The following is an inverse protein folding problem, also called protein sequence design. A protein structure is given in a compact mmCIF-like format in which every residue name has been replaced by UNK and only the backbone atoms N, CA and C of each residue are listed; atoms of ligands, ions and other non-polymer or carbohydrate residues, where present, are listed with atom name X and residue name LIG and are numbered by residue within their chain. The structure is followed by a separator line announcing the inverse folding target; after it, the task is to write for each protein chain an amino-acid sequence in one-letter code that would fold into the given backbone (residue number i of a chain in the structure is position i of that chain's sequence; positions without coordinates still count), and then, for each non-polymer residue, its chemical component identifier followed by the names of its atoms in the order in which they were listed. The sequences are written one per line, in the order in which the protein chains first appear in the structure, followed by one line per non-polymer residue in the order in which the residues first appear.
data_IF_693261500752
#
_entry.id   IF_693261500752
#
_cell.length_a   1.000
_cell.length_b   1.000
_cell.length_c   1.000
_cell.angle_alpha   90.00
_cell.angle_beta   90.00
_cell.angle_gamma   90.00
#
_symmetry.space_group_name_H-M   'P 1'
#
loop_
_entity.id
_entity.type
_entity.pdbx_description
1 polymer ?
#
# COMPACT_ATOMS: atom_id res chain seq x y z
N UNK A 1 0.98 19.71 -9.31
CA UNK A 1 0.77 18.03 -9.09
C UNK A 1 1.82 17.47 -9.43
N UNK A 2 2.76 16.89 -8.09
CA UNK A 2 3.41 15.87 -8.24
C UNK A 2 3.25 14.28 -7.68
N UNK A 3 3.16 13.16 -8.19
CA UNK A 3 2.97 11.83 -8.16
C UNK A 3 4.66 11.18 -8.18
N UNK A 4 4.67 11.11 -7.03
CA UNK A 4 6.06 10.03 -6.86
C UNK A 4 5.83 8.49 -6.78
N UNK A 5 6.22 7.59 -7.28
CA UNK A 5 5.77 6.20 -7.53
C UNK A 5 6.95 5.38 -7.23
N UNK A 6 7.38 4.36 -6.57
CA UNK A 6 8.29 3.31 -6.78
C UNK A 6 7.29 2.09 -6.88
N UNK A 7 8.07 1.45 -8.01
CA UNK A 7 7.19 0.03 -8.46
C UNK A 7 8.42 -0.94 -7.81
N UNK A 8 7.77 -1.51 -6.73
CA UNK A 8 7.96 -2.77 -5.59
C UNK A 8 7.17 -4.01 -5.98
N UNK A 9 8.36 -4.92 -6.95
CA UNK A 9 7.89 -6.25 -6.75
C UNK A 9 7.51 -6.89 -5.21
N UNK A 10 6.58 -7.56 -4.97
CA UNK A 10 6.68 -8.59 -3.70
C UNK A 10 6.94 -9.45 -4.84
N UNK A 11 8.41 -10.16 -4.19
CA UNK A 11 8.91 -11.27 -4.93
C UNK A 11 8.74 -12.77 -3.83
N UNK A 12 7.94 -12.38 -2.89
CA UNK A 12 7.16 -13.62 -1.87
C UNK A 12 6.25 -14.16 -3.19
N UNK A 13 6.46 -13.70 -4.02
CA UNK A 13 5.36 -14.60 -5.11
C UNK A 13 5.65 -15.18 -6.13
N UNK A 14 7.05 -14.76 -6.72
CA UNK A 14 7.16 -14.82 -7.95
C UNK A 14 8.72 -15.46 -7.65
N UNK A 15 8.35 -16.50 -7.80
CA UNK A 15 9.47 -18.11 -8.32
C UNK A 15 10.95 -17.61 -8.87
N UNK A 16 11.92 -17.57 -8.59
CA UNK A 16 13.25 -17.53 -9.49
C UNK A 16 13.44 -18.62 -9.92
N UNK A 17 13.14 -19.24 -10.94
CA UNK A 17 13.27 -20.38 -11.63
C UNK A 17 14.78 -20.84 -11.54
N UNK A 18 16.55 -20.53 -10.55
CA UNK A 18 17.22 -20.54 -10.22
C UNK A 18 17.33 -21.26 -9.05
N UNK A 19 16.26 -21.52 -7.99
CA UNK A 19 16.26 -22.36 -7.26
C UNK A 19 15.64 -23.50 -7.11
N UNK A 20 14.80 -23.78 -8.13
CA UNK A 20 14.11 -25.10 -8.36
C UNK A 20 14.52 -26.35 -8.54
N UNK A 21 16.08 -26.29 -9.45
CA UNK A 21 17.27 -27.12 -9.60
C UNK A 21 17.77 -28.01 -7.76
N UNK A 22 17.93 -26.65 -7.07
CA UNK A 22 18.92 -27.38 -6.03
C UNK A 22 17.83 -27.93 -4.83
N UNK A 23 16.54 -27.55 -4.56
CA UNK A 23 15.75 -28.13 -3.86
C UNK A 23 14.69 -29.30 -4.38
N UNK A 24 15.32 -29.37 -5.41
CA UNK A 24 14.60 -31.41 -6.10
C UNK A 24 15.74 -32.53 -5.86
N UNK A 25 17.00 -32.20 -4.95
CA UNK A 25 18.00 -33.37 -4.97
C UNK A 25 18.12 -33.25 -3.37
N UNK A 26 17.21 -32.74 -2.44
CA UNK A 26 16.96 -32.93 -1.11
C UNK A 26 15.74 -33.30 -0.52
N UNK A 27 14.56 -33.80 -1.19
CA UNK A 27 13.49 -34.89 -1.01
C UNK A 27 13.53 -36.14 -0.96
N UNK A 28 14.94 -37.09 -1.22
CA UNK A 28 15.04 -38.17 -1.24
C UNK A 28 15.50 -38.82 -0.05
N UNK A 29 15.30 -38.18 1.13
CA UNK A 29 15.46 -38.31 2.21
C UNK A 29 14.82 -37.70 3.34
N UNK A 30 14.15 -38.71 3.81
CA UNK A 30 13.06 -38.24 4.89
C UNK A 30 12.12 -38.69 4.76
N UNK A 31 11.73 -39.68 4.10
CA UNK A 31 9.46 -40.52 4.18
C UNK A 31 9.98 -42.06 5.07
N UNK A 32 9.94 -41.61 6.21
CA UNK A 32 9.56 -43.01 6.76
C UNK A 32 9.22 -43.13 8.14
N UNK A 33 8.17 -43.69 8.32
CA UNK A 33 7.19 -43.55 9.88
C UNK A 33 6.63 -42.67 10.45
N UNK A 34 5.66 -42.28 10.40
CA UNK A 34 4.66 -41.97 11.10
C UNK A 34 2.93 -42.67 10.82
N UNK A 35 2.85 -43.67 12.31
CA UNK A 35 1.77 -44.00 12.55
C UNK A 35 0.95 -43.46 13.50
N UNK A 36 -0.24 -43.42 13.45
CA UNK A 36 -1.60 -43.71 14.37
C UNK A 36 -1.41 -42.46 16.32
N UNK A 37 -2.09 -41.64 16.11
CA UNK A 37 -3.39 -42.04 16.95
C UNK A 37 -4.47 -40.72 17.32
N UNK A 38 -5.49 -41.19 16.83
CA UNK A 38 -7.11 -40.43 16.85
C UNK A 38 -7.04 -40.67 18.16
N UNK A 39 -7.73 -39.42 18.60
CA UNK A 39 -8.55 -39.03 20.11
C UNK A 39 -9.11 -37.76 20.11
N UNK A 40 -10.59 -38.15 20.04
CA UNK A 40 -11.15 -36.72 19.64
C UNK A 40 -11.77 -36.28 21.39
N UNK A 41 -11.79 -34.93 22.09
CA UNK A 41 -12.42 -35.08 23.45
C UNK A 41 -12.95 -33.77 23.00
N UNK A 42 -14.70 -33.39 23.61
CA UNK A 42 -15.42 -32.59 23.82
C UNK A 42 -15.26 -30.87 24.01
N UNK A 43 -15.97 -30.24 22.95
CA UNK A 43 -16.57 -28.91 22.99
C UNK A 43 -16.58 -28.73 24.45
N UNK A 44 -16.41 -27.26 25.14
CA UNK A 44 -16.65 -26.90 26.58
C UNK A 44 -15.90 -25.65 26.83
N UNK A 45 -15.28 -24.93 26.54
CA UNK A 45 -15.15 -23.71 27.85
C UNK A 45 -14.80 -22.19 26.75
N UNK A 46 -15.64 -21.28 26.52
CA UNK A 46 -15.03 -19.84 25.85
C UNK A 46 -14.57 -19.51 26.98
N UNK A 47 -13.24 -19.82 26.86
CA UNK A 47 -12.26 -19.25 27.59
C UNK A 47 -11.67 -18.02 27.04
N UNK A 48 -11.53 -16.82 26.99
CA UNK A 48 -10.82 -15.42 26.36
C UNK A 48 -9.33 -16.07 26.13
N UNK A 49 -9.29 -16.07 24.95
CA UNK A 49 -8.06 -16.28 24.46
C UNK A 49 -7.00 -15.16 25.54
N UNK A 50 -6.66 -15.10 26.31
CA UNK A 50 -5.13 -13.62 26.66
C UNK A 50 -3.80 -14.34 25.97
N UNK A 51 -4.13 -14.04 24.81
CA UNK A 51 -2.46 -14.33 23.63
C UNK A 51 -1.82 -13.75 24.84
N UNK A 52 -0.93 -14.65 25.59
CA UNK A 52 0.52 -14.42 26.57
C UNK A 52 1.36 -13.79 25.10
N UNK A 53 1.31 -12.53 25.76
CA UNK A 53 2.91 -12.26 24.53
C UNK A 53 4.60 -12.75 25.29
N UNK A 54 4.70 -13.46 23.37
CA UNK A 54 5.47 -14.38 23.39
C UNK A 54 6.98 -13.59 23.43
N UNK A 55 8.01 -14.02 24.01
CA UNK A 55 9.27 -13.19 23.76
C UNK A 55 10.05 -13.61 23.10
N UNK A 56 11.37 -12.72 22.74
CA UNK A 56 12.39 -12.97 21.54
C UNK A 56 13.43 -12.45 21.88
N UNK A 57 14.88 -13.46 21.55
CA UNK A 57 15.81 -12.53 22.41
C UNK A 57 16.84 -12.36 21.27
N UNK A 58 17.87 -11.44 21.28
CA UNK A 58 18.86 -11.07 20.60
C UNK A 58 19.93 -12.71 20.37
N UNK A 59 20.59 -12.74 19.58
CA UNK A 59 21.21 -14.50 19.27
C UNK A 59 22.97 -14.02 18.77
N UNK A 60 23.04 -12.72 18.13
CA UNK A 60 24.24 -12.65 18.07
C UNK A 60 25.65 -11.96 19.10
N UNK A 61 26.37 -13.13 19.19
CA UNK A 61 26.77 -13.00 20.61
C UNK A 61 27.63 -11.53 20.87
N UNK A 62 28.45 -10.49 19.03
CA UNK A 62 29.26 -9.55 18.81
C UNK A 62 28.32 -8.39 19.78
N UNK A 63 26.89 -8.78 20.02
CA UNK A 63 26.12 -7.56 20.91
C UNK A 63 25.87 -8.44 22.32
N UNK A 64 26.92 -8.25 23.13
CA UNK A 64 26.85 -8.72 24.23
C UNK A 64 25.91 -8.57 25.62
N UNK A 65 26.07 -7.24 25.23
CA UNK A 65 24.93 -6.51 26.26
C UNK A 65 23.60 -6.99 25.67
N UNK A 66 22.95 -7.33 25.25
CA UNK A 66 22.00 -7.85 24.58
C UNK A 66 21.64 -9.13 24.24
N UNK A 67 22.66 -10.27 24.22
CA UNK A 67 22.46 -11.35 23.66
C UNK A 67 22.22 -12.35 25.26
N UNK A 68 21.01 -12.59 24.11
CA UNK A 68 20.69 -14.13 25.33
C UNK A 68 19.18 -13.64 26.32
N UNK A 69 19.13 -12.03 26.46
CA UNK A 69 18.21 -10.67 27.10
C UNK A 69 16.97 -11.23 26.36
N UNK A 70 15.75 -11.95 27.24
CA UNK A 70 14.51 -11.82 26.32
C UNK A 70 13.61 -10.58 26.50
N UNK A 71 13.24 -10.16 25.68
CA UNK A 71 12.26 -9.28 25.03
C UNK A 71 10.86 -9.67 25.37
N UNK A 72 9.73 -9.14 25.87
CA UNK A 72 8.13 -8.70 25.37
C UNK A 72 7.81 -8.44 23.98
N UNK A 73 7.11 -9.16 23.85
CA UNK A 73 7.17 -9.11 21.80
C UNK A 73 5.32 -7.89 22.27
N UNK A 74 6.01 -6.91 21.29
CA UNK A 74 4.75 -5.29 20.71
C UNK A 74 3.25 -6.31 20.76
N UNK A 75 2.37 -5.63 21.05
CA UNK A 75 0.81 -5.94 20.77
C UNK A 75 0.80 -6.01 19.42
N UNK A 76 1.15 -5.48 18.42
CA UNK A 76 1.05 -5.52 16.84
C UNK A 76 1.54 -7.09 16.45
N UNK A 77 2.58 -7.69 16.99
CA UNK A 77 3.17 -8.72 16.58
C UNK A 77 3.26 -9.71 18.05
N UNK A 78 2.45 -10.06 18.90
CA UNK A 78 2.47 -10.89 20.26
C UNK A 78 3.39 -11.85 19.98
N UNK A 79 3.66 -12.53 18.99
CA UNK A 79 3.65 -13.93 18.74
C UNK A 79 5.26 -14.00 17.89
N UNK A 80 5.50 -13.11 17.08
CA UNK A 80 6.00 -12.69 16.11
C UNK A 80 6.80 -11.60 16.18
N UNK A 81 7.74 -11.31 17.21
CA UNK A 81 8.48 -9.88 17.19
C UNK A 81 9.88 -10.64 17.21
N UNK A 82 11.19 -9.83 16.58
CA UNK A 82 12.09 -10.27 16.52
C UNK A 82 13.24 -8.70 17.49
N UNK A 83 14.39 -9.44 17.80
CA UNK A 83 15.23 -8.03 18.58
C UNK A 83 16.14 -7.83 17.75
N UNK A 84 15.90 -6.24 17.80
CA UNK A 84 17.55 -5.31 17.28
C UNK A 84 18.48 -5.30 18.30
N UNK A 85 19.15 -6.38 17.31
CA UNK A 85 20.62 -6.65 18.85
C UNK A 85 21.60 -5.04 18.87
N UNK A 86 21.43 -4.34 17.95
CA UNK A 86 22.13 -3.15 18.38
C UNK A 86 21.35 -2.04 19.38
N UNK A 87 19.92 -2.13 19.28
CA UNK A 87 19.28 -1.54 20.00
C UNK A 87 19.00 -1.88 21.19
N UNK A 88 18.54 -3.34 21.29
CA UNK A 88 18.46 -3.79 22.25
C UNK A 88 16.85 -3.88 22.34
N UNK A 89 15.76 -3.73 21.43
CA UNK A 89 14.77 -4.03 21.24
C UNK A 89 13.83 -4.67 20.86
N UNK A 90 12.78 -5.24 21.09
CA UNK A 90 11.87 -5.72 20.29
C UNK A 90 11.12 -5.02 19.22
N UNK A 91 10.88 -5.19 18.17
CA UNK A 91 10.35 -5.07 16.62
C UNK A 91 9.52 -5.97 16.10
N UNK A 92 8.43 -5.69 15.30
CA UNK A 92 7.08 -6.17 14.76
C UNK A 92 8.49 -6.49 13.37
N UNK A 93 8.51 -7.98 12.72
CA UNK A 93 9.35 -7.44 11.19
C UNK A 93 8.60 -6.31 10.50
N UNK A 94 7.53 -5.90 10.51
CA UNK A 94 7.05 -5.09 9.83
C UNK A 94 7.43 -3.36 10.24
N UNK A 95 7.79 -3.45 11.31
CA UNK A 95 8.58 -2.18 11.35
C UNK A 95 9.73 -1.39 11.04
N UNK A 96 10.30 -2.53 10.46
CA UNK A 96 12.15 -2.10 9.59
C UNK A 96 11.63 -1.40 8.34
N UNK A 97 13.02 -0.27 8.15
CA UNK A 97 12.74 0.41 6.81
C UNK A 97 12.62 -0.42 5.80
N UNK A 98 11.83 -0.21 5.05
CA UNK A 98 12.32 -0.77 3.54
C UNK A 98 11.01 -2.55 3.89
N UNK A 99 10.18 -2.73 5.08
CA UNK A 99 9.10 -3.93 5.05
C UNK A 99 7.82 -3.56 5.19
N UNK A 100 7.24 -4.26 3.85
CA UNK A 100 6.20 -3.97 3.07
C UNK A 100 4.88 -4.95 4.35
N UNK A 101 4.87 -4.41 5.34
CA UNK A 101 3.84 -4.93 6.03
C UNK A 101 2.83 -3.84 6.44
N UNK A 102 1.61 -4.18 5.53
CA UNK A 102 0.44 -3.28 5.70
C UNK A 102 -0.19 -2.24 4.67
N UNK A 103 0.13 -2.44 3.04
CA UNK A 103 -0.48 -1.63 2.38
C UNK A 103 -1.79 -1.43 2.59
N UNK A 104 -2.14 -0.17 1.53
CA UNK A 104 -1.70 0.50 0.92
C UNK A 104 -1.47 2.06 2.34
N UNK A 105 -0.43 2.43 2.64
CA UNK A 105 0.06 3.44 3.16
C UNK A 105 0.25 4.93 2.49
N UNK A 106 -0.41 5.83 3.39
CA UNK A 106 -0.50 7.39 2.46
C UNK A 106 -0.19 8.30 4.06
N UNK A 107 0.83 9.29 3.28
CA UNK A 107 0.59 10.21 3.92
C UNK A 107 0.06 11.51 3.60
N UNK A 108 -0.78 11.87 4.84
CA UNK A 108 -1.39 12.89 4.48
C UNK A 108 -0.82 14.42 4.41
N UNK A 109 -1.86 15.41 3.97
CA UNK A 109 -1.54 16.59 3.66
C UNK A 109 -1.50 17.62 5.15
N UNK A 110 -1.39 16.50 6.24
CA UNK A 110 -0.96 16.99 7.58
C UNK A 110 0.42 16.37 8.08
N UNK A 111 0.52 15.53 7.10
CA UNK A 111 2.55 15.04 7.48
C UNK A 111 2.01 13.49 8.38
N UNK A 112 0.71 13.67 8.55
CA UNK A 112 0.80 12.00 9.29
C UNK A 112 0.23 10.89 8.23
N UNK A 113 1.40 9.60 8.79
CA UNK A 113 1.20 8.44 8.02
C UNK A 113 0.05 7.69 8.84
N UNK A 114 -1.02 7.36 7.53
CA UNK A 114 -1.94 6.40 7.94
C UNK A 114 -2.37 5.22 6.73
N UNK A 115 -3.15 4.42 7.14
CA UNK A 115 -2.95 2.88 6.50
C UNK A 115 -5.07 3.35 5.85
N UNK A 116 -5.02 2.89 4.84
CA UNK A 116 -6.69 2.83 4.06
C UNK A 116 -6.67 1.12 3.56
N UNK A 117 -7.00 0.51 4.07
CA UNK A 117 -7.00 -0.82 2.97
C UNK A 117 -7.99 -1.07 2.57
N UNK A 118 -9.00 -0.03 2.13
CA UNK A 118 -9.68 -0.91 1.09
C UNK A 118 -10.90 -2.00 1.15
N UNK A 119 -11.26 -2.23 -0.10
CA UNK A 119 -11.66 -3.77 -0.16
C UNK A 119 -10.87 -4.27 -1.54
N UNK A 120 -10.71 -5.28 -1.90
CA UNK A 120 -9.94 -5.95 -3.49
C UNK A 120 -11.36 -5.75 -4.44
N UNK A 121 -10.12 -5.42 -5.41
CA UNK A 121 -10.92 -5.07 -7.01
C UNK A 121 -12.00 -4.30 -6.49
N UNK A 122 -11.76 -2.91 -5.96
CA UNK A 122 -12.26 -2.02 -5.87
C UNK A 122 -11.57 -0.85 -6.40
N UNK A 123 -12.52 0.37 -6.35
CA UNK A 123 -12.08 1.64 -6.62
C UNK A 123 -12.41 2.48 -5.59
N UNK A 124 -11.11 3.57 -5.17
CA UNK A 124 -11.43 4.31 -4.25
C UNK A 124 -11.09 5.73 -4.59
N UNK A 125 -11.56 6.48 -4.16
CA UNK A 125 -11.56 8.18 -4.74
C UNK A 125 -10.46 8.43 -3.75
N UNK A 126 -8.81 8.84 -3.63
CA UNK A 126 -7.88 8.97 -3.10
C UNK A 126 -7.89 10.85 -3.01
N UNK A 127 -8.31 11.70 -4.01
CA UNK A 127 -8.24 13.04 -4.01
C UNK A 127 -9.43 13.43 -4.71
N UNK A 128 -10.73 14.65 -4.52
CA UNK A 128 -11.51 14.91 -5.06
C UNK A 128 -11.42 16.40 -4.92
N UNK A 129 -11.29 17.43 -6.05
CA UNK A 129 -10.87 19.11 -5.59
C UNK A 129 -11.52 19.48 -6.88
N UNK A 130 -12.18 20.75 -7.40
CA UNK A 130 -12.71 21.16 -8.16
C UNK A 130 -11.97 21.19 -9.63
N UNK A 131 -10.52 20.76 -9.37
CA UNK A 131 -9.73 21.07 -10.76
C UNK A 131 -9.17 19.57 -10.66
N UNK A 132 -8.81 18.38 -9.99
CA UNK A 132 -8.32 17.31 -9.96
C UNK A 132 -9.24 16.36 -8.98
N UNK A 133 -9.20 14.88 -9.47
CA UNK A 133 -10.16 14.06 -9.04
C UNK A 133 -8.87 12.65 -9.48
N UNK A 134 -8.84 12.30 -8.16
CA UNK A 134 -8.01 10.82 -8.49
C UNK A 134 -8.52 9.60 -7.36
N UNK A 135 -8.40 8.84 -8.20
CA UNK A 135 -8.53 7.12 -7.46
C UNK A 135 -7.68 6.52 -7.78
N UNK A 136 -7.93 5.40 -7.34
CA UNK A 136 -6.92 4.28 -7.24
C UNK A 136 -7.39 2.89 -7.20
N UNK A 137 -7.23 1.77 -7.89
CA UNK A 137 -7.48 0.68 -7.86
C UNK A 137 -7.20 -0.43 -6.93
N UNK A 138 -7.49 -1.21 -6.11
CA UNK A 138 -6.84 -1.33 -5.46
C UNK A 138 -7.09 -3.48 -5.66
N UNK A 139 -5.97 -3.85 -5.60
CA UNK A 139 -5.75 -5.02 -5.75
C UNK A 139 -5.74 -6.04 -4.57
N UNK A 140 -5.74 -7.06 -4.30
CA UNK A 140 -5.80 -7.61 -2.77
C UNK A 140 -6.15 -9.05 -2.72
N UNK A 141 -6.28 -9.98 -1.57
CA UNK A 141 -6.43 -11.13 -1.31
C UNK A 141 -7.24 -11.08 -0.38
N UNK A 142 -8.09 -11.77 0.21
CA UNK A 142 -9.32 -11.96 1.13
C UNK A 142 -8.78 -12.62 1.88
N UNK A 143 -8.72 -12.16 3.43
CA UNK A 143 -8.14 -13.03 4.55
C UNK A 143 -8.81 -14.06 5.02
N UNK A 144 -8.42 -14.87 5.90
CA UNK A 144 -9.36 -16.11 6.18
C UNK A 144 -9.96 -15.46 6.99
N UNK A 145 -9.76 -14.28 8.16
CA UNK A 145 -10.90 -13.63 9.01
C UNK A 145 -11.93 -12.43 8.27
N UNK A 146 -11.98 -12.34 6.94
CA UNK A 146 -12.97 -11.62 6.19
C UNK A 146 -12.06 -10.13 6.02
N UNK A 147 -10.75 -10.31 6.44
CA UNK A 147 -10.26 -8.71 5.97
C UNK A 147 -9.49 -9.00 5.11
N UNK A 148 -9.47 -7.98 3.64
CA UNK A 148 -8.66 -7.94 2.66
C UNK A 148 -7.51 -7.63 3.13
N UNK A 149 -6.34 -7.86 2.50
CA UNK A 149 -5.19 -7.42 2.13
C UNK A 149 -4.90 -6.95 0.72
N UNK A 150 -4.54 -5.34 0.83
CA UNK A 150 -4.97 -4.81 -0.30
C UNK A 150 -3.64 -3.81 -1.00
N UNK A 151 -3.34 -3.70 -2.05
CA UNK A 151 -2.20 -3.08 -2.28
C UNK A 151 -2.90 -2.30 -3.39
N UNK A 152 -2.15 -1.38 -3.94
CA UNK A 152 -2.55 -0.30 -5.34
C UNK A 152 -2.24 -0.96 -6.35
N UNK A 153 -2.52 -1.12 -7.48
CA UNK A 153 -2.16 -1.45 -8.63
C UNK A 153 -2.11 -0.43 -9.61
N UNK A 154 -3.21 0.70 -9.76
CA UNK A 154 -2.93 1.30 -10.35
C UNK A 154 -3.80 2.80 -10.05
N UNK A 155 -3.58 3.86 -10.39
CA UNK A 155 -4.45 5.25 -10.08
C UNK A 155 -4.91 5.99 -11.58
N UNK A 156 -6.57 6.50 -11.70
CA UNK A 156 -6.97 7.05 -12.22
C UNK A 156 -6.41 8.79 -12.04
N UNK A 157 -5.98 9.62 -12.95
CA UNK A 157 -6.17 11.05 -12.42
C UNK A 157 -6.66 11.73 -13.34
N UNK A 158 -8.35 12.52 -12.86
CA UNK A 158 -8.86 13.55 -13.82
C UNK A 158 -8.39 15.11 -13.31
N UNK A 159 -8.17 15.52 -14.56
CA UNK A 159 -7.75 16.93 -14.98
C UNK A 159 -8.18 17.58 -15.94
N UNK A 160 -8.79 19.06 -15.71
CA UNK A 160 -9.64 19.44 -16.99
C UNK A 160 -10.58 18.38 -17.60
N UNK A 161 -9.95 17.88 -19.09
CA UNK A 161 -10.70 17.41 -19.71
C UNK A 161 -9.76 16.16 -19.93
N UNK A 162 -8.67 16.09 -19.71
CA UNK A 162 -7.61 14.82 -19.81
C UNK A 162 -7.82 13.64 -18.62
N UNK A 163 -7.65 12.87 -18.81
CA UNK A 163 -7.54 11.48 -18.36
C UNK A 163 -6.20 10.82 -17.87
N UNK A 164 -5.50 10.60 -17.01
CA UNK A 164 -3.82 9.98 -17.07
C UNK A 164 -4.00 9.20 -16.37
N UNK A 165 -3.96 7.57 -16.84
CA UNK A 165 -3.38 6.28 -16.26
C UNK A 165 -2.27 6.06 -15.83
N UNK A 166 -1.87 5.83 -14.60
CA UNK A 166 -0.53 5.28 -13.90
C UNK A 166 -0.66 4.00 -13.61
N UNK A 167 -0.21 2.71 -13.89
CA UNK A 167 -0.69 1.39 -13.51
C UNK A 167 0.69 0.26 -13.83
N UNK A 168 0.67 -0.53 -12.35
CA UNK A 168 1.67 -1.60 -12.74
C UNK A 168 1.23 -2.98 -13.59
N UNK A 169 1.95 -3.61 -14.74
CA UNK A 169 1.13 -4.34 -15.24
C UNK A 169 1.03 -5.97 -14.48
N UNK A 170 -0.12 -6.42 -14.56
CA UNK A 170 0.52 -7.73 -14.39
C UNK A 170 0.98 -8.89 -15.16
N UNK A 171 1.83 -9.33 -14.02
CA UNK A 171 2.70 -10.18 -14.45
C UNK A 171 2.46 -11.58 -14.02
N UNK A 172 3.04 -12.48 -14.23
CA UNK A 172 3.25 -14.19 -14.19
C UNK A 172 4.96 -14.32 -13.82
N UNK A 173 5.52 -13.63 -14.56
CA UNK A 173 6.97 -13.65 -13.55
C UNK A 173 7.57 -12.63 -13.70
N UNK A 174 7.98 -11.53 -12.67
CA UNK A 174 8.52 -10.71 -12.44
C UNK A 174 10.34 -10.80 -13.41
N UNK A 175 10.58 -9.83 -14.15
CA UNK A 175 11.86 -9.88 -14.79
C UNK A 175 12.62 -8.36 -14.80
N UNK A 176 13.43 -8.41 -13.86
CA UNK A 176 14.21 -6.91 -13.63
C UNK A 176 14.58 -6.06 -14.61
N UNK A 177 14.72 -6.76 -15.76
CA UNK A 177 15.27 -6.37 -17.11
C UNK A 177 13.86 -5.70 -17.81
N UNK A 178 12.84 -5.61 -17.33
CA UNK A 178 11.17 -5.37 -17.88
C UNK A 178 10.89 -4.14 -16.80
N UNK A 179 10.47 -3.46 -17.49
CA UNK A 179 9.18 -1.98 -16.72
C UNK A 179 8.22 -2.78 -16.67
N UNK A 180 7.49 -3.05 -15.97
CA UNK A 180 6.12 -3.26 -15.73
C UNK A 180 5.28 -1.91 -15.48
N UNK A 181 5.49 -0.43 -15.36
CA UNK A 181 4.97 0.38 -15.58
C UNK A 181 4.31 0.77 -16.61
N UNK A 182 2.92 0.79 -16.70
CA UNK A 182 2.02 1.51 -17.75
C UNK A 182 1.33 3.28 -17.43
N UNK A 183 2.00 4.26 -18.39
CA UNK A 183 1.73 5.44 -18.11
C UNK A 183 0.89 5.66 -19.90
N UNK A 184 -0.80 6.41 -19.62
CA UNK A 184 -1.29 6.68 -20.62
C UNK A 184 -1.91 7.79 -20.09
N UNK A 185 -2.02 8.92 -21.56
CA UNK A 185 -2.42 9.94 -21.38
C UNK A 185 -4.09 10.13 -22.17
N UNK A 186 -5.23 10.06 -21.87
CA UNK A 186 -6.10 10.18 -22.75
C UNK A 186 -6.41 8.67 -23.77
N UNK A 187 -5.79 7.87 -22.97
CA UNK A 187 -5.76 6.08 -23.23
C UNK A 187 -4.45 5.62 -24.50
N UNK A 188 -3.72 6.96 -24.84
CA UNK A 188 -2.09 6.76 -25.58
C UNK A 188 -0.97 6.34 -24.60
N UNK A 189 -0.75 5.52 -24.57
CA UNK A 189 0.49 5.36 -23.83
C UNK A 189 1.90 6.12 -24.23
N UNK A 190 2.47 6.29 -22.97
CA UNK A 190 3.55 7.57 -22.59
C UNK A 190 4.90 6.49 -22.69
N UNK A 191 5.34 6.46 -23.14
CA UNK A 191 7.16 5.99 -23.14
C UNK A 191 8.12 7.26 -22.30
N UNK A 192 7.66 7.36 -21.17
CA UNK A 192 8.90 7.93 -20.47
C UNK A 192 10.34 6.86 -20.68
N UNK A 193 11.29 7.63 -21.15
CA UNK A 193 12.45 7.02 -21.29
C UNK A 193 12.75 6.31 -20.35
N UNK A 194 13.19 5.46 -19.68
CA UNK A 194 14.00 4.54 -18.38
C UNK A 194 15.22 5.66 -18.46
N UNK A 195 15.46 5.98 -16.71
CA UNK A 195 16.45 6.15 -16.28
C UNK A 195 16.38 7.42 -15.68
N UNK A 196 17.57 7.79 -13.95
CA UNK A 196 17.04 9.05 -13.57
C UNK A 196 17.02 10.37 -14.36
N UNK A 197 15.99 11.43 -13.35
CA UNK A 197 15.96 12.75 -14.16
C UNK A 197 15.56 13.20 -15.26
N UNK A 198 14.97 12.04 -16.36
CA UNK A 198 14.36 12.46 -17.40
C UNK A 198 12.94 12.48 -17.15
N UNK A 199 12.55 13.85 -18.12
CA UNK A 199 11.28 14.41 -17.81
C UNK A 199 10.99 14.33 -19.21
N UNK A 200 9.24 14.06 -19.06
CA UNK A 200 8.39 14.10 -20.21
C UNK A 200 7.21 14.77 -20.29
N UNK A 201 6.98 15.69 -21.05
CA UNK A 201 6.10 16.85 -21.15
C UNK A 201 4.84 16.67 -22.28
N UNK A 202 3.61 16.79 -21.96
CA UNK A 202 2.53 16.99 -22.85
C UNK A 202 2.59 18.10 -23.62
N UNK A 203 2.65 17.82 -24.65
CA UNK A 203 2.34 18.99 -25.57
C UNK A 203 0.95 19.43 -25.77
N UNK A 204 -0.48 18.65 -24.97
CA UNK A 204 -1.64 18.86 -25.48
C UNK A 204 -1.74 19.60 -23.64
N UNK A 205 -1.73 18.78 -22.66
CA UNK A 205 -2.21 18.72 -21.63
C UNK A 205 -0.97 20.41 -20.68
N UNK A 206 -0.08 20.07 -21.08
CA UNK A 206 1.09 20.73 -20.34
C UNK A 206 1.51 19.76 -19.29
N UNK A 207 0.97 18.35 -18.78
CA UNK A 207 1.54 17.81 -17.83
C UNK A 207 2.91 17.50 -18.29
N UNK A 208 3.58 17.28 -17.12
CA UNK A 208 5.10 17.18 -16.75
C UNK A 208 5.20 15.75 -16.00
N UNK A 209 5.96 14.56 -16.21
CA UNK A 209 5.92 13.85 -15.84
C UNK A 209 7.82 13.65 -15.43
N UNK A 210 8.10 12.97 -14.37
CA UNK A 210 9.72 13.20 -14.30
C UNK A 210 10.12 12.04 -13.07
N UNK A 211 10.43 10.91 -14.14
CA UNK A 211 11.37 9.56 -13.22
C UNK A 211 12.33 10.35 -12.33
N UNK A 212 12.25 10.09 -10.63
CA UNK A 212 12.64 10.27 -9.68
C UNK A 212 14.03 9.44 -8.91
N UNK A 213 13.66 8.48 -9.68
CA UNK A 213 14.70 7.06 -8.84
C UNK A 213 14.90 6.26 -10.21
N UNK A 214 15.57 4.78 -10.35
CA UNK A 214 15.94 3.82 -11.20
C UNK A 214 14.43 3.33 -10.95
N UNK A 215 13.50 3.11 -11.61
CA UNK A 215 12.74 1.82 -11.73
C UNK A 215 13.80 0.38 -11.63
N UNK A 216 13.42 -0.72 -10.95
CA UNK A 216 13.70 -1.89 -11.16
C UNK A 216 14.95 -1.83 -9.79
N UNK A 217 15.72 -1.74 -8.84
CA UNK A 217 16.38 -1.66 -7.97
C UNK A 217 15.94 -2.58 -7.45
N UNK A 218 16.26 -3.89 -6.79
CA UNK A 218 15.94 -5.03 -6.07
C UNK A 218 15.69 -4.68 -4.67
N UNK A 219 14.67 -4.09 -3.78
CA UNK A 219 14.70 -4.32 -2.51
C UNK A 219 13.52 -5.54 -2.25
N UNK A 220 14.06 -6.92 -2.02
CA UNK A 220 13.15 -7.87 -1.40
C UNK A 220 13.87 -8.63 -0.38
N UNK A 221 13.05 -8.44 0.62
CA UNK A 221 13.07 -9.24 1.40
C UNK A 221 11.70 -9.75 2.44
N UNK A 222 11.57 -10.53 2.28
CA UNK A 222 10.26 -11.48 3.62
C UNK A 222 9.09 -11.10 3.14
N UNK A 223 7.97 -12.05 2.90
CA UNK A 223 6.41 -12.15 3.60
C UNK A 223 6.40 -13.29 2.95
N UNK A 224 5.70 -13.98 4.24
CA UNK A 224 4.68 -15.12 3.92
C UNK A 224 3.25 -15.52 3.79
N UNK A 225 3.02 -14.59 2.97
CA UNK A 225 1.46 -14.32 2.85
C UNK A 225 0.44 -15.30 1.89
N UNK A 226 1.22 -16.93 2.05
CA UNK A 226 0.72 -17.86 1.70
C UNK A 226 0.14 -17.77 -0.47
N UNK A 227 0.94 -17.06 -1.14
CA UNK A 227 0.45 -16.27 -2.52
C UNK A 227 1.38 -17.88 -3.24
N UNK A 228 0.53 -18.07 -3.75
CA UNK A 228 0.85 -19.30 -4.94
C UNK A 228 1.67 -18.34 -5.93
N UNK A 229 2.71 -19.76 -6.43
CA UNK A 229 3.53 -19.49 -7.63
C UNK A 229 2.92 -18.36 -9.25
N UNK A 230 1.51 -18.84 -9.40
CA UNK A 230 0.87 -17.89 -10.21
C UNK A 230 0.33 -16.52 -10.36
N UNK A 231 0.75 -15.59 -8.97
CA UNK A 231 0.43 -14.60 -8.72
C UNK A 231 1.39 -13.25 -8.81
N UNK A 232 2.37 -12.88 -9.51
CA UNK A 232 3.00 -11.37 -9.18
C UNK A 232 2.61 -10.38 -9.25
N UNK A 233 2.27 -10.10 -7.71
CA UNK A 233 1.50 -8.53 -7.94
C UNK A 233 2.08 -7.42 -7.47
N UNK A 234 2.66 -6.79 -8.39
CA UNK A 234 3.17 -5.76 -8.46
C UNK A 234 2.44 -4.59 -7.94
N UNK A 235 2.64 -3.82 -7.60
CA UNK A 235 2.10 -2.51 -6.69
C UNK A 235 2.45 -1.31 -7.09
N UNK A 236 2.01 -0.35 -6.62
CA UNK A 236 2.31 1.42 -6.20
C UNK A 236 2.33 1.62 -5.15
N UNK A 237 3.61 1.78 -4.34
CA UNK A 237 3.82 3.09 -3.76
C UNK A 237 3.39 4.41 -3.91
N UNK A 238 2.80 5.36 -3.60
CA UNK A 238 1.83 6.60 -3.70
C UNK A 238 2.54 7.56 -2.94
N UNK A 239 3.13 8.69 -3.51
CA UNK A 239 3.10 10.00 -2.27
C UNK A 239 2.95 11.15 -3.52
N UNK A 240 1.90 11.82 -2.63
CA UNK A 240 1.03 13.05 -3.63
C UNK A 240 1.67 14.15 -2.85
N UNK A 241 1.93 15.18 -3.67
CA UNK A 241 2.29 16.37 -3.15
C UNK A 241 1.54 17.47 -4.36
N UNK A 242 0.53 18.19 -3.93
CA UNK A 242 -0.13 19.48 -4.04
C UNK A 242 0.60 20.60 -3.98
N UNK A 243 0.03 21.56 -5.09
CA UNK A 243 0.71 22.83 -4.61
C UNK A 243 -0.86 24.03 -4.75
N UNK A 244 -1.37 23.25 -5.09
CA UNK A 244 -2.92 24.80 -4.61
C UNK A 244 -4.06 23.08 -5.04
N UNK A 245 -5.02 23.50 -3.79
CA UNK A 245 -6.15 22.53 -3.49
C UNK A 245 -7.25 23.86 -2.86
N UNK A 246 -7.97 23.30 -3.66
CA UNK A 246 -9.82 24.73 -2.76
C UNK A 246 -9.72 23.92 -1.53
N UNK A 247 -10.44 24.70 -0.59
CA UNK A 247 -11.14 24.61 0.21
C UNK A 247 -12.04 23.76 0.49
N UNK A 248 -12.24 23.24 -0.38
CA UNK A 248 -13.52 21.95 -0.72
C UNK A 248 -13.06 20.59 -1.05
N UNK A 249 -11.67 20.32 -1.26
CA UNK A 249 -10.60 19.14 -1.44
C UNK A 249 -11.24 18.16 -0.13
N UNK A 250 -11.87 16.90 -0.66
CA UNK A 250 -11.91 15.68 -0.05
C UNK A 250 -11.55 14.56 -0.59
N UNK A 251 -11.64 13.05 -0.07
CA UNK A 251 -11.52 11.72 -0.34
C UNK A 251 -10.74 11.26 0.76
N UNK A 252 -9.92 10.62 0.60
CA UNK A 252 -9.29 9.35 1.94
C UNK A 252 -8.22 10.50 2.31
N UNK A 253 -7.09 10.74 1.08
CA UNK A 253 -6.26 11.92 1.33
C UNK A 253 -6.44 12.84 1.29
N UNK A 254 -7.60 13.48 0.28
CA UNK A 254 -7.83 14.87 -0.11
C UNK A 254 -8.24 15.41 1.27
N UNK A 255 -9.30 15.00 2.04
CA UNK A 255 -9.40 15.55 3.22
C UNK A 255 -8.09 15.95 4.38
N UNK A 256 -7.05 15.50 3.97
CA UNK A 256 -6.21 15.89 5.09
C UNK A 256 -5.40 16.94 4.97
N UNK A 257 -5.81 17.88 3.69
CA UNK A 257 -5.17 19.09 3.16
C UNK A 257 -5.98 20.02 3.47
N UNK A 258 -7.25 20.20 4.10
CA UNK A 258 -8.34 20.43 4.51
C UNK A 258 -7.67 21.81 5.96
N UNK A 259 -7.33 23.27 5.99
CA UNK A 259 -7.03 23.55 7.25
C UNK A 259 -8.32 22.82 8.51
N UNK A 260 -9.18 22.91 8.48
CA UNK A 260 -10.10 22.65 9.14
C UNK A 260 -10.21 20.88 9.38
N UNK A 261 -9.46 20.32 8.88
CA UNK A 261 -9.38 18.61 8.74
C UNK A 261 -8.85 18.20 10.55
N UNK A 262 -9.96 17.30 10.80
CA UNK A 262 -9.19 16.87 12.50
C UNK A 262 -9.02 15.69 12.17
N UNK A 263 -8.15 14.79 12.20
CA UNK A 263 -7.82 13.23 12.19
C UNK A 263 -8.11 12.71 12.60
N UNK A 264 -9.10 11.70 12.44
CA UNK A 264 -10.06 10.93 13.01
C UNK A 264 -9.13 9.34 13.12
N UNK A 265 -8.12 8.97 12.96
CA UNK A 265 -7.31 8.16 13.08
C UNK A 265 -6.49 8.37 14.52
N UNK A 266 -6.51 6.59 14.61
CA UNK A 266 -5.82 6.41 16.38
C UNK A 266 -4.12 6.80 16.43
N UNK A 267 -4.33 7.96 17.07
CA UNK A 267 -2.72 8.59 16.37
C UNK A 267 -1.10 7.71 17.15
N UNK A 268 -2.02 7.12 18.47
CA UNK A 268 -0.87 6.77 19.36
C UNK A 268 -1.12 4.85 18.88
N UNK A 269 -1.88 4.77 17.79
CA UNK A 269 -1.99 3.19 17.45
C UNK A 269 -0.90 3.26 16.62
N UNK A 270 -0.23 2.24 16.91
CA UNK A 270 0.85 1.37 15.88
C UNK A 270 0.38 1.56 14.61
N UNK A 271 -0.79 1.00 14.00
CA UNK A 271 -0.97 1.42 12.60
C UNK A 271 -2.22 2.73 12.65
N UNK A 272 -2.59 3.41 12.63
CA UNK A 272 -3.40 4.43 12.28
C UNK A 272 -4.15 4.37 11.26
N UNK A 273 -5.81 3.79 11.32
CA UNK A 273 -6.23 3.42 9.80
C UNK A 273 -7.51 4.15 9.84
N UNK A 274 -7.61 4.72 8.65
CA UNK A 274 -8.43 5.87 7.95
C UNK A 274 -9.93 4.70 7.40
N UNK A 275 -10.73 5.01 8.49
CA UNK A 275 -12.00 4.02 7.91
C UNK A 275 -12.84 4.81 7.18
N UNK A 276 -14.25 4.19 6.61
CA UNK A 276 -14.78 4.87 5.90
C UNK A 276 -15.05 4.60 4.42
N UNK A 277 -14.29 3.69 3.80
CA UNK A 277 -14.09 2.86 2.52
C UNK A 277 -15.68 3.25 1.75
N UNK A 278 -16.54 2.78 2.09
CA UNK A 278 -17.89 2.85 1.65
C UNK A 278 -18.30 4.57 1.22
N UNK A 279 -18.07 5.20 1.72
CA UNK A 279 -17.77 6.81 1.37
C UNK A 279 -16.71 7.32 0.38
N UNK A 280 -15.61 6.34 0.24
CA UNK A 280 -14.75 6.82 -0.94
C UNK A 280 -15.02 5.80 -1.96
N UNK A 281 -15.82 4.84 -2.33
CA UNK A 281 -15.95 3.78 -3.04
C UNK A 281 -16.20 4.44 -4.40
N UNK A 282 -15.64 4.38 -5.64
CA UNK A 282 -16.39 4.85 -7.21
C UNK A 282 -16.65 3.97 -7.86
N UNK A 283 -17.50 3.66 -9.12
CA UNK A 283 -17.78 3.35 -9.81
C UNK A 283 -16.73 2.40 -10.74
N UNK A 284 -15.69 3.34 -11.22
CA UNK A 284 -14.50 2.78 -11.83
C UNK A 284 -13.65 3.53 -11.51
N UNK A 285 -12.08 3.28 -12.01
CA UNK A 285 -11.43 4.39 -12.35
C UNK A 285 -11.19 5.59 -12.16
N UNK A 286 -12.05 6.14 -13.65
CA UNK A 286 -12.09 7.43 -14.21
C UNK A 286 -13.72 8.13 -13.54
N UNK A 287 -14.34 7.37 -12.49
CA UNK A 287 -15.69 7.99 -12.32
C UNK A 287 -15.21 8.58 -11.45
N UNK A 288 -16.17 9.52 -11.27
CA UNK A 288 -16.26 11.12 -10.58
C UNK A 288 -17.86 10.86 -9.50
N UNK A 289 -17.99 9.46 -9.03
CA UNK A 289 -19.28 9.23 -8.18
C UNK A 289 -19.35 9.15 -6.85
N UNK A 290 -18.10 8.78 -6.51
CA UNK A 290 -17.95 8.94 -4.76
C UNK A 290 -18.47 10.10 -4.25
N UNK A 291 -18.82 9.20 -2.90
CA UNK A 291 -19.97 10.31 -1.75
C UNK A 291 -19.75 12.05 -1.35
N UNK A 292 -18.27 11.90 -1.89
CA UNK A 292 -17.37 13.28 -1.14
C UNK A 292 -16.82 13.76 -3.05
N UNK A 293 -17.46 13.53 -3.54
CA UNK A 293 -16.94 13.96 -5.09
C UNK A 293 -16.85 15.64 -4.99
N UNK A 294 -16.37 16.42 -5.09
CA UNK A 294 -15.60 17.35 -5.55
C UNK A 294 -15.36 17.81 -6.96
N UNK A 295 -15.37 17.14 -7.72
CA UNK A 295 -15.07 17.45 -9.19
C UNK A 295 -15.52 18.13 -9.97
N UNK A 296 -15.12 19.34 -10.85
CA UNK A 296 -16.02 19.73 -11.87
C UNK A 296 -17.00 20.81 -11.66
N UNK A 297 -17.61 21.14 -9.71
CA UNK A 297 -18.10 21.30 -9.30
C UNK A 297 -17.08 22.88 -9.06
N UNK A 298 -18.01 24.31 -10.06
CA UNK A 298 -17.65 25.40 -9.93
C UNK A 298 -17.38 26.03 -8.44
N UNK A 299 -15.32 26.68 -8.66
CA UNK A 299 -15.08 27.54 -7.59
C UNK A 299 -16.21 28.14 -7.34
N UNK A 300 -17.22 28.26 -5.81
CA UNK A 300 -17.86 29.13 -5.39
C UNK A 300 -17.59 30.48 -5.44
N UNK A 301 -18.40 31.17 -5.93
CA UNK A 301 -18.60 32.56 -6.20
C UNK A 301 -18.93 33.26 -4.40
N UNK A 302 -18.47 33.39 -3.79
CA UNK A 302 -18.28 33.97 -2.56
C UNK A 302 -19.58 34.45 -2.36
N UNK A 303 -20.09 33.92 -1.07
CA UNK A 303 -21.59 34.12 -0.71
C UNK A 303 -21.22 35.64 -0.55
N UNK A 304 -21.98 36.74 -1.08
CA UNK A 304 -21.40 38.39 -1.09
C UNK A 304 -22.01 39.02 -1.56
N UNK A 305 -22.61 38.92 -3.02
CA UNK A 305 -23.41 40.14 -4.17
C UNK A 305 -25.37 39.94 -3.84
N UNK A 306 -25.05 41.30 -2.72
CA UNK A 306 -26.58 42.04 -2.84
C UNK A 306 -27.65 42.43 -4.68
N UNK A 307 -28.51 42.13 -4.15
CA UNK A 307 -29.16 42.61 -5.60
C UNK A 307 -29.39 43.90 -5.83
N UNK A 308 -28.44 44.22 -6.79
CA UNK A 308 -29.15 45.44 -7.62
C UNK A 308 -30.67 45.21 -8.03
N UNK A 309 -31.09 45.91 -7.47
CA UNK A 309 -32.93 46.54 -7.75
C UNK A 309 -32.49 46.93 -8.92
N UNK A 310 -33.46 47.20 -9.79
CA UNK A 310 -33.39 47.96 -11.03
C UNK A 310 -33.32 49.40 -11.31
#
# INVERSE_FOLDING_TARGET
MYIFFINHPELSTCTDIKEKEDSEKLKEEEDMNKGWILLGILCLSYIPSIVRAGKAACHDPFYRRCYGIPHTCPAGCPKLCEIDCRLCKPYCSCDRPGAVCQDPRLIGGDGLMFYFHGKKDKDFCLVSDPTVHINAHFIGKSGKKGRDFTWVQSIGVLFGSHQLYIGAKKVSKWHESVDNMLIQLNGEEIMVAAGMSKRWRSPVSGLKIQGIAETNKRNSRVHGYDITEDDCFAHLELNFKFHTLSKRVDGVLGQTYRSSYRSRVKLAAAMPIMGGADKFNTSHLFATDCAVSNFGLKKGIAEGGEPLTT
#
